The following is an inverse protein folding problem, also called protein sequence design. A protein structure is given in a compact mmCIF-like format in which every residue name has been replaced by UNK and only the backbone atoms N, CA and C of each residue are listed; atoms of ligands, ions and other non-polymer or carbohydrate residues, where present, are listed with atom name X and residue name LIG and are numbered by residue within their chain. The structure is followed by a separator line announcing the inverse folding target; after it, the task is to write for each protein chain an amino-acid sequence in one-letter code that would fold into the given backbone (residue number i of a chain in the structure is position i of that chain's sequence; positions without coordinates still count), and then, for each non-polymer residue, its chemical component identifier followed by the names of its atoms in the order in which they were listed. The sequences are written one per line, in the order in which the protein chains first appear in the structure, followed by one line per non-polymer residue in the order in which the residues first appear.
data_IF_122908163738
#
_entry.id   IF_122908163738
#
_cell.length_a   1.000
_cell.length_b   1.000
_cell.length_c   1.000
_cell.angle_alpha   90.00
_cell.angle_beta   90.00
_cell.angle_gamma   90.00
#
_symmetry.space_group_name_H-M   'P 1'
#
loop_
_entity.id
_entity.type
_entity.pdbx_description
1 polymer ?
#
# COMPACT_ATOMS: atom_id res chain seq x y z
N UNK A 1 21.40 -21.36 -5.68
CA UNK A 1 20.56 -20.40 -4.63
C UNK A 1 22.36 -19.72 -4.60
N UNK A 2 21.91 -18.15 -5.42
CA UNK A 2 22.84 -17.49 -5.84
C UNK A 2 23.10 -16.53 -4.36
N UNK A 3 24.03 -16.30 -3.52
CA UNK A 3 24.33 -15.33 -2.40
C UNK A 3 24.27 -13.53 -3.04
N UNK A 4 23.97 -13.39 -4.16
CA UNK A 4 24.18 -11.88 -5.12
C UNK A 4 23.37 -10.83 -4.31
N UNK A 5 22.69 -10.90 -3.47
CA UNK A 5 22.18 -10.03 -3.04
C UNK A 5 22.84 -8.99 -1.96
N UNK A 6 23.79 -9.98 -1.28
CA UNK A 6 24.36 -9.49 0.00
C UNK A 6 25.95 -8.45 -0.20
N UNK A 7 26.35 -8.84 -1.32
CA UNK A 7 27.68 -8.23 -2.04
C UNK A 7 27.46 -6.99 -2.48
N UNK A 8 26.38 -6.72 -3.01
CA UNK A 8 25.83 -5.52 -4.06
C UNK A 8 25.89 -4.07 -2.61
N UNK A 9 25.34 -4.78 -1.88
CA UNK A 9 24.52 -3.53 -0.80
C UNK A 9 25.62 -3.53 0.09
N UNK A 10 26.63 -4.54 0.19
CA UNK A 10 27.77 -4.25 1.21
C UNK A 10 28.81 -3.33 0.40
N UNK A 11 29.06 -3.09 -1.39
CA UNK A 11 29.73 -2.60 -1.56
C UNK A 11 28.70 -1.12 -1.69
N UNK A 12 27.94 -0.65 -1.79
CA UNK A 12 27.10 0.36 -1.51
C UNK A 12 27.26 1.12 -0.66
N UNK A 13 27.17 -0.12 0.60
CA UNK A 13 27.50 1.13 2.11
C UNK A 13 28.92 1.27 1.71
N UNK A 14 30.30 0.32 1.67
CA UNK A 14 31.45 1.05 1.54
C UNK A 14 31.48 1.85 0.98
N UNK A 15 31.08 2.43 -0.06
CA UNK A 15 31.36 3.22 -1.49
C UNK A 15 30.60 4.65 -0.34
N UNK A 16 29.20 4.72 -0.30
CA UNK A 16 28.81 5.64 0.76
C UNK A 16 29.67 6.06 2.01
N UNK A 17 30.19 4.96 2.67
CA UNK A 17 30.94 5.79 3.58
C UNK A 17 32.44 6.35 3.36
N UNK A 18 32.96 6.25 2.37
CA UNK A 18 34.02 6.40 1.61
C UNK A 18 33.70 7.65 0.80
N UNK A 19 32.73 8.26 0.28
CA UNK A 19 32.06 9.41 -0.28
C UNK A 19 32.12 10.29 1.05
N UNK A 20 31.12 9.40 1.97
CA UNK A 20 31.26 11.21 3.29
C UNK A 20 32.09 11.39 3.73
N UNK A 21 33.42 10.18 3.72
CA UNK A 21 35.21 10.49 4.04
C UNK A 21 35.44 11.51 3.18
N UNK A 22 35.26 11.34 2.16
CA UNK A 22 36.02 12.40 0.88
C UNK A 22 34.57 13.51 1.02
N UNK A 23 33.85 13.87 1.04
CA UNK A 23 33.24 15.06 1.75
C UNK A 23 33.95 16.08 2.80
N UNK A 24 34.50 15.06 3.51
CA UNK A 24 34.58 16.14 4.44
C UNK A 24 36.10 16.12 4.25
N UNK A 25 36.91 16.03 3.45
CA UNK A 25 38.33 16.02 3.45
C UNK A 25 38.42 16.88 1.59
N UNK A 26 37.52 17.55 1.05
CA UNK A 26 37.65 18.19 -0.18
C UNK A 26 37.72 19.87 0.11
N UNK A 27 38.74 20.35 1.32
CA UNK A 27 39.04 21.55 1.41
C UNK A 27 40.60 21.86 1.21
N UNK A 28 40.69 22.55 0.17
CA UNK A 28 42.06 22.56 -0.26
C UNK A 28 42.64 23.73 0.79
N UNK A 29 43.88 23.21 1.50
CA UNK A 29 45.02 23.59 2.40
C UNK A 29 45.44 24.72 1.93
N UNK A 30 44.66 25.81 2.04
CA UNK A 30 44.85 27.25 1.83
C UNK A 30 43.84 28.09 1.43
N UNK A 31 42.46 27.72 1.48
CA UNK A 31 41.47 28.87 1.02
C UNK A 31 41.01 28.33 2.51
N UNK A 32 40.85 29.33 3.23
CA UNK A 32 40.00 29.17 4.79
C UNK A 32 38.77 29.16 4.52
N UNK A 33 38.09 28.28 4.66
CA UNK A 33 36.58 27.76 4.81
C UNK A 33 36.70 27.13 5.98
N UNK A 34 36.19 27.96 7.33
CA UNK A 34 36.19 27.58 8.93
C UNK A 34 35.77 25.96 8.75
N UNK A 35 36.37 25.20 9.21
CA UNK A 35 36.02 23.57 9.17
C UNK A 35 34.94 23.40 10.12
N UNK A 36 34.34 24.02 10.96
CA UNK A 36 33.33 23.77 11.50
C UNK A 36 32.29 24.18 10.19
N UNK A 37 32.13 25.39 9.39
CA UNK A 37 31.46 25.18 8.24
C UNK A 37 31.06 23.89 7.48
N UNK A 38 32.14 23.66 7.31
CA UNK A 38 32.11 21.89 6.35
C UNK A 38 31.49 20.93 7.56
N UNK A 39 32.08 21.00 8.25
CA UNK A 39 31.38 19.47 9.07
C UNK A 39 29.65 20.19 9.61
N UNK A 40 29.05 21.35 9.93
CA UNK A 40 27.71 21.74 10.00
C UNK A 40 27.09 21.33 8.52
N UNK A 41 27.32 21.58 7.58
CA UNK A 41 27.10 21.12 6.10
C UNK A 41 27.04 20.19 5.69
N UNK A 42 27.71 19.26 6.43
CA UNK A 42 27.84 17.72 5.95
C UNK A 42 26.85 17.28 6.79
N UNK A 43 27.04 17.31 8.12
CA UNK A 43 25.80 17.02 8.84
C UNK A 43 24.41 17.14 8.28
N UNK A 44 24.46 18.48 8.04
CA UNK A 44 22.96 18.20 7.87
C UNK A 44 22.64 17.95 6.14
N UNK A 45 23.74 17.95 5.17
CA UNK A 45 23.42 16.92 4.11
C UNK A 45 23.03 15.25 4.44
N UNK A 46 23.94 14.82 5.37
CA UNK A 46 23.56 13.57 5.69
C UNK A 46 22.24 13.08 6.61
N UNK A 47 22.13 14.48 7.56
CA UNK A 47 21.24 13.77 8.27
C UNK A 47 19.67 14.29 7.63
N UNK A 48 19.86 15.03 6.48
CA UNK A 48 18.85 15.07 5.09
C UNK A 48 18.50 13.72 4.62
N UNK A 49 19.87 13.10 4.14
CA UNK A 49 19.53 12.42 3.14
C UNK A 49 19.26 10.57 3.93
N UNK A 50 19.44 10.71 5.16
CA UNK A 50 19.08 9.91 6.07
C UNK A 50 17.60 9.60 6.65
N UNK A 51 16.86 10.80 6.57
CA UNK A 51 15.60 11.25 6.74
C UNK A 51 15.02 10.82 5.25
N UNK A 52 15.80 11.00 4.24
CA UNK A 52 14.75 10.99 3.25
C UNK A 52 14.78 9.11 2.91
N UNK A 53 16.02 8.90 3.20
CA UNK A 53 15.72 7.46 3.08
C UNK A 53 15.14 6.81 3.74
N UNK A 54 14.58 6.75 5.35
CA UNK A 54 13.99 6.33 5.66
C UNK A 54 12.52 6.21 5.71
N UNK A 55 12.66 7.50 5.06
CA UNK A 55 10.92 7.96 4.73
C UNK A 55 10.41 6.96 3.48
N UNK A 56 11.50 6.91 2.74
CA UNK A 56 11.07 5.97 1.18
C UNK A 56 11.68 4.79 1.98
N UNK A 57 11.96 4.09 2.70
CA UNK A 57 11.97 2.68 3.40
C UNK A 57 10.50 2.69 3.75
N UNK A 58 10.22 3.63 4.68
CA UNK A 58 8.61 3.43 5.34
C UNK A 58 7.64 3.70 4.48
N UNK A 59 7.76 4.20 3.08
CA UNK A 59 6.87 4.09 2.05
C UNK A 59 6.77 2.61 1.15
N UNK A 60 8.20 2.21 1.38
CA UNK A 60 8.13 0.92 0.87
C UNK A 60 7.85 0.13 1.49
N UNK A 61 8.05 -0.51 2.81
CA UNK A 61 7.18 -1.14 3.58
C UNK A 61 5.91 -0.55 4.12
N UNK A 62 5.42 0.27 3.90
CA UNK A 62 3.86 0.55 3.91
C UNK A 62 3.01 -0.91 2.88
N UNK A 63 2.31 -1.55 3.66
CA UNK A 63 1.90 -2.94 3.18
C UNK A 63 1.35 -2.55 2.11
N UNK A 64 1.46 -2.64 1.04
CA UNK A 64 0.39 -3.17 -0.18
C UNK A 64 -0.77 -3.71 0.28
N UNK A 65 -2.26 -3.00 0.50
CA UNK A 65 -2.92 -3.35 0.68
C UNK A 65 -3.28 -4.15 0.16
N UNK A 66 -2.82 -5.27 -0.96
CA UNK A 66 -2.49 -6.37 -1.26
C UNK A 66 -2.35 -7.57 -0.83
N UNK A 67 -2.02 -7.45 0.29
CA UNK A 67 -1.67 -8.81 1.13
C UNK A 67 -2.76 -9.39 0.80
N UNK A 68 -1.99 -10.33 0.17
CA UNK A 68 -3.02 -12.13 -0.27
C UNK A 68 -4.11 -12.53 0.66
N UNK A 69 -3.61 -12.13 2.06
CA UNK A 69 -3.92 -12.72 2.97
C UNK A 69 -5.32 -11.77 3.94
N UNK A 70 -5.70 -10.66 3.94
CA UNK A 70 -6.15 -9.43 4.32
C UNK A 70 -7.60 -9.18 3.76
N UNK A 71 -7.83 -9.41 2.14
CA UNK A 71 -9.35 -9.69 1.66
C UNK A 71 -9.92 -10.43 1.94
N UNK A 72 -9.43 -12.18 2.67
CA UNK A 72 -11.08 -12.70 2.89
C UNK A 72 -11.31 -12.57 4.16
N UNK A 73 -12.87 -12.46 4.40
CA UNK A 73 -13.58 -11.73 5.55
C UNK A 73 -13.89 -10.54 5.30
N UNK A 74 -12.99 -9.93 3.96
CA UNK A 74 -13.13 -8.03 4.17
C UNK A 74 -14.88 -8.10 3.35
N UNK A 75 -15.43 -6.99 3.88
CA UNK A 75 -16.58 -6.32 3.19
C UNK A 75 -16.39 -5.59 1.87
N UNK A 76 -17.60 -5.51 1.04
CA UNK A 76 -17.44 -4.75 -0.49
C UNK A 76 -18.48 -4.36 -0.80
N UNK A 77 -18.57 -3.59 -2.08
CA UNK A 77 -19.75 -3.48 -2.56
C UNK A 77 -19.78 -3.53 -4.27
N UNK A 78 -20.60 -4.64 -4.49
CA UNK A 78 -20.57 -5.20 -5.49
C UNK A 78 -20.90 -3.58 -6.84
N UNK A 79 -19.49 -2.93 -8.04
CA UNK A 79 -19.85 -2.00 -8.90
C UNK A 79 -20.92 -2.48 -10.01
N UNK A 80 -21.00 -3.85 -10.02
CA UNK A 80 -21.49 -4.36 -11.24
C UNK A 80 -22.39 -5.43 -10.99
N UNK A 81 -23.38 -5.75 -11.98
CA UNK A 81 -24.31 -7.09 -11.71
C UNK A 81 -23.08 -8.48 -11.76
N UNK A 82 -23.62 -9.37 -10.84
CA UNK A 82 -22.17 -10.24 -10.72
C UNK A 82 -23.33 -11.66 -11.11
N UNK A 83 -23.15 -12.45 -12.23
CA UNK A 83 -24.15 -13.51 -12.82
C UNK A 83 -23.18 -14.04 -14.01
N UNK A 84 -22.17 -14.97 -13.89
CA UNK A 84 -21.23 -15.57 -12.70
C UNK A 84 -20.30 -14.50 -11.73
N UNK A 85 -19.78 -14.00 -12.80
CA UNK A 85 -18.95 -12.83 -12.71
C UNK A 85 -19.33 -11.27 -12.91
N UNK A 86 -18.32 -10.87 -12.26
CA UNK A 86 -18.76 -9.30 -12.16
C UNK A 86 -17.34 -8.52 -11.32
N UNK A 87 -17.48 -7.32 -10.54
CA UNK A 87 -16.85 -6.61 -10.30
C UNK A 87 -17.09 -5.91 -9.11
N UNK A 88 -15.96 -5.95 -7.85
CA UNK A 88 -16.97 -5.62 -6.29
C UNK A 88 -15.32 -4.86 -6.09
N UNK A 89 -15.80 -3.99 -5.10
CA UNK A 89 -15.01 -2.56 -4.71
C UNK A 89 -14.68 -3.36 -3.42
N UNK A 90 -13.52 -3.80 -2.98
CA UNK A 90 -13.35 -4.20 -1.76
C UNK A 90 -11.98 -3.96 -1.44
N UNK A 91 -11.37 -3.22 -0.57
CA UNK A 91 -10.10 -2.59 0.20
C UNK A 91 -9.47 -1.74 -0.34
N UNK A 92 -10.36 -0.89 -0.83
CA UNK A 92 -9.68 0.04 -1.53
C UNK A 92 -9.65 0.11 -3.35
N UNK A 93 -9.55 -1.45 -4.04
CA UNK A 93 -9.44 -1.64 -5.24
C UNK A 93 -10.38 -2.31 -6.06
N UNK A 94 -10.84 -2.57 -7.22
CA UNK A 94 -11.68 -3.31 -8.25
C UNK A 94 -11.19 -4.48 -7.98
N UNK A 95 -11.84 -5.31 -7.80
CA UNK A 95 -11.51 -6.74 -8.16
C UNK A 95 -12.78 -7.76 -8.72
N UNK A 96 -12.28 -8.07 -9.27
CA UNK A 96 -13.49 -9.57 -10.29
C UNK A 96 -13.68 -10.38 -9.05
N UNK A 97 -14.90 -10.54 -9.14
CA UNK A 97 -15.47 -11.73 -8.21
C UNK A 97 -16.07 -11.99 -8.83
N UNK A 98 -16.64 -13.75 -8.33
CA UNK A 98 -17.65 -14.68 -8.87
C UNK A 98 -18.35 -14.98 -7.56
N UNK A 99 -20.00 -14.91 -8.05
CA UNK A 99 -20.78 -15.85 -7.39
C UNK A 99 -20.66 -16.92 -7.50
N UNK A 100 -20.82 -18.06 -6.57
CA UNK A 100 -21.46 -19.55 -6.37
C UNK A 100 -22.93 -19.61 -6.39
N UNK A 101 -23.61 -18.69 -5.73
CA UNK A 101 -24.62 -18.62 -5.67
C UNK A 101 -26.10 -17.79 -6.43
N UNK A 102 -26.86 -16.94 -5.57
CA UNK A 102 -27.61 -16.35 -6.22
C UNK A 102 -26.84 -14.55 -6.95
N UNK A 103 -27.41 -14.44 -8.06
CA UNK A 103 -26.95 -13.02 -9.10
C UNK A 103 -26.77 -11.79 -7.89
N UNK A 104 -25.55 -11.00 -7.74
CA UNK A 104 -25.78 -9.99 -7.04
C UNK A 104 -25.56 -8.70 -7.83
N UNK A 105 -26.75 -8.15 -7.17
CA UNK A 105 -27.03 -6.93 -8.36
C UNK A 105 -26.05 -5.61 -7.46
N UNK A 106 -25.57 -4.64 -9.05
CA UNK A 106 -25.13 -3.67 -8.55
C UNK A 106 -25.41 -3.03 -7.40
N UNK A 107 -24.73 -2.48 -6.17
CA UNK A 107 -25.10 -1.87 -5.44
C UNK A 107 -24.99 -2.41 -3.96
N UNK A 108 -24.84 -4.02 -3.99
CA UNK A 108 -25.34 -4.95 -2.90
C UNK A 108 -23.73 -5.00 -2.18
N UNK A 109 -24.25 -5.07 -0.68
CA UNK A 109 -22.91 -5.52 0.15
C UNK A 109 -22.48 -6.71 -0.22
N UNK A 110 -20.95 -7.05 0.03
CA UNK A 110 -20.64 -8.54 -0.60
C UNK A 110 -19.58 -8.73 0.83
N UNK A 111 -19.55 -10.26 1.13
CA UNK A 111 -18.45 -10.89 1.99
C UNK A 111 -17.49 -11.43 1.12
N UNK A 112 -15.98 -11.28 0.84
CA UNK A 112 -15.39 -12.21 0.58
C UNK A 112 -15.18 -13.34 0.95
N UNK A 113 -15.54 -14.43 0.68
CA UNK A 113 -15.63 -15.74 1.47
C UNK A 113 -14.03 -16.66 1.05
N UNK A 114 -13.60 -16.14 -0.01
CA UNK A 114 -12.17 -16.98 -0.61
C UNK A 114 -11.79 -16.21 -2.15
N UNK A 115 -10.37 -16.80 -2.30
CA UNK A 115 -9.67 -16.24 -3.54
C UNK A 115 -9.53 -17.18 -3.90
N UNK A 116 -9.32 -17.11 -5.11
CA UNK A 116 -8.29 -18.05 -6.43
C UNK A 116 -8.00 -16.99 -7.30
N UNK A 117 -7.02 -17.16 -7.46
CA UNK A 117 -5.32 -16.38 -7.85
C UNK A 117 -5.55 -15.29 -8.15
N UNK A 118 -6.40 -14.05 -9.23
CA UNK A 118 -6.84 -13.03 -9.06
C UNK A 118 -8.71 -12.33 -8.93
N UNK A 119 -9.37 -13.51 -8.67
CA UNK A 119 -10.74 -13.62 -8.58
C UNK A 119 -11.32 -13.96 -7.04
N UNK A 120 -11.92 -13.23 -6.83
CA UNK A 120 -12.65 -13.27 -5.07
C UNK A 120 -13.52 -14.05 -5.48
N UNK A 121 -14.22 -15.08 -4.30
CA UNK A 121 -15.37 -15.30 -4.47
C UNK A 121 -16.23 -14.41 -3.10
N UNK A 122 -17.27 -14.04 -3.41
CA UNK A 122 -18.00 -13.61 -2.50
C UNK A 122 -19.74 -13.91 -2.37
N UNK A 123 -19.84 -13.61 -1.02
CA UNK A 123 -21.45 -14.09 -1.15
C UNK A 123 -22.56 -12.83 -0.20
N UNK A 124 -23.22 -12.28 -1.06
CA UNK A 124 -24.13 -11.12 -0.82
C UNK A 124 -24.77 -11.08 1.16
N UNK A 125 -23.74 -10.31 1.88
CA UNK A 125 -24.51 -10.19 2.84
C UNK A 125 -26.08 -9.90 3.32
N UNK A 126 -26.23 -10.81 3.79
CA UNK A 126 -28.08 -10.63 4.27
C UNK A 126 -28.14 -8.94 4.53
N UNK A 127 -28.38 -7.53 3.66
CA UNK A 127 -28.64 -6.60 4.71
C UNK A 127 -30.39 -6.94 5.16
N UNK A 128 -30.54 -7.06 6.42
CA UNK A 128 -32.04 -6.93 6.80
C UNK A 128 -32.60 -6.02 6.18
N UNK A 129 -33.56 -6.42 5.73
CA UNK A 129 -34.95 -6.15 5.18
C UNK A 129 -35.15 -4.63 5.73
N UNK A 130 -34.68 -3.38 4.82
CA UNK A 130 -35.49 -2.50 4.62
C UNK A 130 -36.59 -2.38 4.38
N UNK A 131 -38.14 -3.10 5.30
CA UNK A 131 -39.12 -3.15 5.15
C UNK A 131 -39.64 -1.73 4.43
N UNK A 132 -40.36 -2.29 3.23
CA UNK A 132 -41.61 -1.12 2.51
C UNK A 132 -42.39 -0.47 3.36
N UNK A 133 -42.17 0.36 4.21
CA UNK A 133 -43.26 1.04 5.30
C UNK A 133 -44.71 2.18 4.23
N UNK A 134 -45.13 1.17 3.55
CA UNK A 134 -46.46 1.51 3.06
C UNK A 134 -47.34 1.75 4.09
N UNK A 135 -47.52 3.17 4.15
CA UNK A 135 -48.87 3.45 5.34
C UNK A 135 -49.56 4.12 4.21
N UNK A 136 -50.63 4.23 3.87
CA UNK A 136 -51.71 4.90 3.02
C UNK A 136 -52.22 5.92 4.53
N UNK A 137 -51.85 7.42 4.27
CA UNK A 137 -52.40 7.98 4.98
C UNK A 137 -53.93 8.27 4.39
N UNK A 138 -54.88 7.47 4.67
CA UNK A 138 -56.57 7.74 4.43
C UNK A 138 -56.73 8.72 5.42
N UNK A 139 -57.51 9.64 5.99
CA UNK A 139 -58.98 10.32 6.49
C UNK A 139 -58.81 10.20 7.45
N UNK A 140 -58.83 11.82 8.01
CA UNK A 140 -59.65 11.87 9.28
C UNK A 140 -60.03 13.35 8.76
#
# INVERSE_FOLDING_TARGET
KANTHGILSAGGVLALVLGLAFLINTGPIGLGVNPVLIALSGLISFGFFVFFVQRIWMARRAPVAAGSETLVGASGEARQDIAPEGLVFVGGALWTATTSGEPIKAGTQVKVVGRTGLRLEVVPRETATVEPNGKAQKEK
#
